data_IF_983193699942
#
_entry.id   IF_983193699942
#
_cell.length_a   1.000
_cell.length_b   1.000
_cell.length_c   1.000
_cell.angle_alpha   90.00
_cell.angle_beta   90.00
_cell.angle_gamma   90.00
#
_symmetry.space_group_name_H-M   'P 1'
#
loop_
_entity.id
_entity.type
_entity.pdbx_description
1 polymer ?
#
# COMPACT_ATOMS: atom_id res chain seq x y z
N UNK A 1 6.22 9.72 -3.29
CA UNK A 1 7.36 10.04 -3.42
C UNK A 1 8.19 9.92 -5.05
N UNK A 2 9.01 9.07 -5.31
CA UNK A 2 9.51 8.68 -6.68
C UNK A 2 8.76 8.27 -7.66
N UNK A 3 7.71 7.49 -7.49
CA UNK A 3 6.79 7.34 -8.69
C UNK A 3 6.42 8.78 -9.21
N UNK A 4 5.98 9.73 -8.58
CA UNK A 4 5.56 11.46 -9.23
C UNK A 4 6.89 11.37 -9.73
N UNK A 5 8.06 11.57 -9.17
CA UNK A 5 9.46 12.56 -9.84
C UNK A 5 10.00 11.67 -10.94
N UNK A 6 9.65 10.04 -10.97
CA UNK A 6 9.65 8.84 -12.35
C UNK A 6 9.14 9.43 -13.73
N UNK A 7 7.41 9.96 -13.34
CA UNK A 7 6.86 10.41 -14.11
C UNK A 7 7.03 11.34 -14.75
N UNK A 8 7.33 12.93 -14.14
CA UNK A 8 8.25 14.07 -14.21
C UNK A 8 9.20 13.97 -14.93
N UNK A 9 9.89 13.09 -14.49
CA UNK A 9 11.30 13.32 -15.12
C UNK A 9 11.27 12.17 -16.57
N UNK A 10 10.28 11.47 -17.01
CA UNK A 10 9.69 11.21 -18.41
C UNK A 10 9.02 11.94 -19.04
N UNK A 11 8.86 13.49 -18.79
CA UNK A 11 8.08 14.39 -19.61
C UNK A 11 6.64 14.81 -19.42
N UNK A 12 6.26 13.87 -18.19
CA UNK A 12 4.89 14.01 -18.07
C UNK A 12 4.75 15.80 -17.21
N UNK A 13 3.49 16.46 -17.72
CA UNK A 13 3.33 17.90 -17.17
C UNK A 13 2.79 17.99 -15.78
N UNK A 14 3.67 18.47 -14.39
CA UNK A 14 3.51 18.14 -13.59
C UNK A 14 2.06 18.72 -13.06
N UNK A 15 1.25 19.72 -13.55
CA UNK A 15 -0.40 20.06 -13.04
C UNK A 15 -1.22 19.47 -13.59
N UNK A 16 -0.73 18.22 -14.51
CA UNK A 16 -2.08 16.70 -14.92
C UNK A 16 -1.44 15.73 -13.86
N UNK A 17 -0.34 15.59 -13.06
CA UNK A 17 -0.14 14.71 -12.62
C UNK A 17 -1.35 14.81 -11.01
N UNK A 18 -1.99 13.74 -11.34
CA UNK A 18 -2.88 13.63 -9.93
C UNK A 18 -2.09 12.51 -8.93
N UNK A 19 -1.97 12.76 -7.45
CA UNK A 19 -1.75 12.18 -6.50
C UNK A 19 -3.10 11.21 -6.11
N UNK A 20 -2.69 9.77 -6.15
CA UNK A 20 -3.68 9.26 -5.31
C UNK A 20 -3.39 9.42 -3.86
N UNK A 21 -4.58 9.40 -3.01
CA UNK A 21 -4.67 9.37 -1.33
C UNK A 21 -5.69 7.56 -1.03
N UNK A 22 -5.10 6.73 -0.68
CA UNK A 22 -5.78 5.85 -0.59
C UNK A 22 -6.48 6.03 0.87
N UNK A 23 -7.71 5.53 1.21
CA UNK A 23 -8.45 5.32 2.08
C UNK A 23 -8.76 3.99 2.45
N UNK A 24 -7.61 3.12 2.46
CA UNK A 24 -8.09 1.89 2.63
C UNK A 24 -5.96 0.82 2.91
N UNK A 25 -6.33 0.72 3.92
CA UNK A 25 -5.01 -0.54 3.87
C UNK A 25 -4.55 -2.01 3.27
N UNK A 26 -3.71 -2.26 3.67
CA UNK A 26 -3.16 -3.80 3.17
C UNK A 26 -2.74 -4.35 4.52
N UNK A 27 -3.46 -5.52 4.89
CA UNK A 27 -3.05 -6.41 6.17
C UNK A 27 -2.58 -8.05 5.75
N UNK A 28 -1.51 -8.09 7.26
CA UNK A 28 -1.04 -9.42 6.87
C UNK A 28 -1.06 -9.68 8.52
N UNK A 29 -1.16 -11.27 8.08
CA UNK A 29 -0.71 -12.66 9.44
C UNK A 29 0.64 -12.63 9.97
N UNK A 30 0.75 -12.01 10.45
CA UNK A 30 2.57 -12.34 11.45
C UNK A 30 2.84 -13.48 11.54
N UNK A 31 4.34 -13.88 11.21
CA UNK A 31 4.61 -15.38 11.97
C UNK A 31 5.14 -15.27 13.51
N UNK A 32 5.31 -14.21 14.11
CA UNK A 32 5.67 -13.69 15.50
C UNK A 32 4.91 -12.59 16.25
N UNK A 33 5.89 -12.10 17.27
CA UNK A 33 4.78 -10.79 18.29
C UNK A 33 5.84 -9.66 17.39
N UNK A 34 7.03 -10.21 16.08
CA UNK A 34 7.37 -8.69 15.74
C UNK A 34 6.16 -7.88 15.34
N UNK A 35 6.36 -6.70 15.05
CA UNK A 35 5.08 -5.53 14.53
C UNK A 35 5.98 -4.90 13.70
N UNK A 36 7.10 -4.86 14.01
CA UNK A 36 7.76 -3.88 13.09
C UNK A 36 7.39 -3.43 11.50
N UNK A 37 8.24 -2.57 10.64
CA UNK A 37 8.07 -2.68 9.44
C UNK A 37 9.16 -3.64 8.52
N UNK A 38 8.57 -5.02 7.62
CA UNK A 38 9.53 -5.85 7.85
C UNK A 38 9.22 -6.93 8.35
N UNK A 39 8.47 -6.91 9.28
CA UNK A 39 8.47 -8.36 9.99
C UNK A 39 7.66 -9.48 9.28
N UNK A 40 8.25 -10.80 9.76
CA UNK A 40 7.53 -11.96 8.52
C UNK A 40 6.53 -12.40 8.70
N UNK A 41 5.63 -12.13 7.53
CA UNK A 41 3.99 -12.73 7.53
C UNK A 41 3.67 -14.25 7.15
N UNK A 42 3.01 -14.72 6.95
CA UNK A 42 2.90 -15.80 6.30
C UNK A 42 1.60 -15.86 5.46
N UNK A 43 0.62 -15.45 5.48
CA UNK A 43 -0.57 -15.13 4.63
C UNK A 43 -1.31 -13.70 4.78
N UNK A 44 -2.20 -13.13 4.27
CA UNK A 44 -3.13 -11.75 3.88
C UNK A 44 -3.97 -12.29 5.13
N UNK A 45 -4.22 -10.98 5.54
CA UNK A 45 -5.36 -11.03 6.90
C UNK A 45 -7.10 -11.55 6.56
N UNK A 46 -7.71 -12.03 7.37
CA UNK A 46 -8.99 -12.25 7.16
C UNK A 46 -9.88 -11.01 6.62
N UNK A 47 -10.83 -11.34 5.90
CA UNK A 47 -11.52 -10.36 4.99
C UNK A 47 -12.24 -9.25 6.47
N UNK A 48 -12.31 -7.90 5.69
CA UNK A 48 -12.94 -7.45 6.73
C UNK A 48 -14.68 -7.43 6.88
N UNK A 49 -15.30 -7.20 7.80
CA UNK A 49 -16.71 -7.36 7.62
C UNK A 49 -17.52 -6.49 6.68
N UNK A 50 -16.89 -5.68 5.99
CA UNK A 50 -17.89 -4.77 5.59
C UNK A 50 -17.38 -4.64 3.93
N UNK A 51 -15.78 -4.67 3.94
CA UNK A 51 -15.37 -4.98 2.49
C UNK A 51 -14.82 -6.36 2.11
N UNK A 52 -14.92 -7.75 2.87
CA UNK A 52 -15.03 -8.71 1.99
C UNK A 52 -14.09 -9.02 1.86
N UNK A 53 -12.79 -8.64 1.53
CA UNK A 53 -11.74 -8.54 0.71
C UNK A 53 -10.66 -8.79 1.61
N UNK A 54 -9.92 -10.25 1.57
CA UNK A 54 -8.47 -10.42 2.19
C UNK A 54 -7.42 -9.23 2.20
N UNK A 55 -7.12 -9.07 3.42
CA UNK A 55 -5.96 -7.72 3.45
C UNK A 55 -4.60 -8.09 2.41
#
# INVERSE_FOLDING_TARGET
DFALQYWRSQGAPSEKLLMGFATYGRSFILTSSESGVGAPANNLASPGPYTQEMG
#
